data_IF_594612630817
#
_entry.id   IF_594612630817
#
_cell.length_a   1.000
_cell.length_b   1.000
_cell.length_c   1.000
_cell.angle_alpha   90.00
_cell.angle_beta   90.00
_cell.angle_gamma   90.00
#
_symmetry.space_group_name_H-M   'P 1'
#
loop_
_entity.id
_entity.type
_entity.pdbx_description
1 polymer ?
#
# COMPACT_ATOMS: atom_id res chain seq x y z
N UNK A 1 11.94 0.79 16.21
CA UNK A 1 13.09 0.56 15.50
C UNK A 1 12.74 -0.31 14.49
N UNK A 2 13.01 -0.43 13.28
CA UNK A 2 12.29 -1.27 11.73
C UNK A 2 12.46 -3.04 12.37
N UNK A 3 11.73 -3.53 12.18
CA UNK A 3 11.74 -5.16 12.11
C UNK A 3 13.19 -5.41 11.48
N UNK A 4 13.69 -6.34 11.99
CA UNK A 4 14.82 -6.88 10.99
C UNK A 4 14.62 -7.36 9.41
N UNK A 5 15.77 -7.65 8.63
CA UNK A 5 15.11 -8.46 6.88
C UNK A 5 15.23 -9.75 7.50
N UNK A 6 15.39 -10.06 8.40
CA UNK A 6 14.73 -11.65 9.25
C UNK A 6 13.91 -11.97 8.90
N UNK A 7 12.96 -10.83 9.87
CA UNK A 7 11.32 -11.07 10.10
C UNK A 7 10.80 -10.54 9.02
N UNK A 8 11.06 -9.92 7.99
CA UNK A 8 10.73 -9.58 6.80
C UNK A 8 10.28 -10.67 5.68
N UNK A 9 11.40 -11.43 6.03
CA UNK A 9 11.18 -13.23 5.51
C UNK A 9 10.70 -14.05 5.84
N UNK A 10 10.59 -14.28 7.43
CA UNK A 10 10.22 -14.96 8.01
C UNK A 10 8.54 -15.00 7.50
N UNK A 11 7.79 -13.64 7.49
CA UNK A 11 6.84 -13.29 7.60
C UNK A 11 6.30 -13.69 5.86
N UNK A 12 7.11 -13.37 5.01
CA UNK A 12 6.89 -13.55 3.51
C UNK A 12 6.76 -14.42 3.38
N UNK A 13 8.11 -15.78 4.44
CA UNK A 13 7.68 -16.82 3.85
C UNK A 13 6.34 -17.93 4.71
N UNK A 14 5.77 -16.99 5.80
CA UNK A 14 4.53 -17.56 6.44
C UNK A 14 3.36 -17.47 4.76
N UNK A 15 3.69 -15.93 4.36
CA UNK A 15 2.33 -15.61 3.43
C UNK A 15 2.27 -16.64 1.98
N UNK A 16 3.59 -16.98 1.77
CA UNK A 16 3.85 -18.25 0.76
C UNK A 16 2.82 -19.82 1.31
N UNK A 17 3.28 -19.79 2.34
CA UNK A 17 2.96 -20.90 2.80
C UNK A 17 1.38 -20.97 3.00
N UNK A 18 0.83 -20.08 3.07
CA UNK A 18 -0.38 -20.28 3.10
C UNK A 18 -1.39 -19.95 1.92
N UNK A 19 -0.70 -20.23 0.94
CA UNK A 19 -1.31 -20.30 -0.44
C UNK A 19 -2.18 -21.43 -0.39
N UNK A 20 -1.75 -22.77 0.44
CA UNK A 20 -2.02 -23.75 0.01
C UNK A 20 -3.33 -23.92 1.40
N UNK A 21 -3.42 -23.44 2.23
CA UNK A 21 -4.63 -23.06 2.63
C UNK A 21 -5.62 -22.54 2.40
N UNK A 22 -5.36 -21.29 2.07
CA UNK A 22 -6.13 -20.74 0.85
C UNK A 22 -6.91 -20.99 0.04
N UNK A 23 -6.24 -22.08 -0.74
CA UNK A 23 -6.76 -22.89 -2.00
C UNK A 23 -8.15 -23.77 -1.60
N UNK A 24 -7.97 -24.28 0.03
CA UNK A 24 -8.93 -25.36 0.69
C UNK A 24 -9.82 -24.27 0.85
N UNK A 25 -10.04 -23.28 1.66
CA UNK A 25 -11.24 -22.78 2.20
C UNK A 25 -11.80 -22.20 1.15
N UNK A 26 -11.11 -21.91 0.23
CA UNK A 26 -12.17 -21.25 -0.86
C UNK A 26 -13.35 -22.07 -0.99
N UNK A 27 -14.46 -20.68 -1.16
CA UNK A 27 -15.76 -20.64 -1.48
C UNK A 27 -16.50 -21.25 -0.28
N UNK A 28 -15.56 -21.93 0.89
CA UNK A 28 -16.23 -22.71 1.36
C UNK A 28 -17.42 -21.88 2.75
N UNK A 29 -17.40 -20.82 3.08
CA UNK A 29 -18.16 -19.96 3.70
C UNK A 29 -18.09 -18.65 3.33
N UNK A 30 -19.06 -18.37 2.31
CA UNK A 30 -18.97 -17.61 1.33
C UNK A 30 -19.66 -16.09 2.34
N UNK A 31 -20.73 -16.63 2.74
CA UNK A 31 -21.62 -15.42 3.73
C UNK A 31 -20.91 -15.09 4.98
N UNK A 32 -20.66 -16.21 5.23
CA UNK A 32 -19.20 -15.54 6.87
C UNK A 32 -18.10 -14.51 6.62
N UNK A 33 -17.12 -14.85 5.40
CA UNK A 33 -16.28 -14.31 4.50
C UNK A 33 -16.86 -12.59 4.38
N UNK A 34 -17.94 -12.71 3.55
CA UNK A 34 -18.56 -11.31 3.52
C UNK A 34 -18.97 -10.53 4.73
N UNK A 35 -19.45 -11.19 5.63
CA UNK A 35 -19.56 -10.54 7.19
C UNK A 35 -17.99 -9.94 7.88
N UNK A 36 -17.41 -11.35 7.51
CA UNK A 36 -15.80 -10.23 8.15
C UNK A 36 -15.43 -9.48 7.68
N UNK A 37 -15.05 -9.71 6.15
CA UNK A 37 -14.79 -8.77 5.15
C UNK A 37 -15.61 -7.18 5.53
N UNK A 38 -16.38 -6.83 5.81
CA UNK A 38 -17.41 -6.17 5.86
C UNK A 38 -17.17 -5.79 6.84
N UNK A 39 -16.89 -6.00 8.48
CA UNK A 39 -16.46 -5.79 9.21
C UNK A 39 -15.11 -5.54 9.31
N UNK A 40 -14.41 -5.77 8.93
CA UNK A 40 -12.73 -5.62 8.88
C UNK A 40 -12.62 -4.56 8.55
N UNK A 41 -13.26 -4.26 7.05
CA UNK A 41 -12.87 -2.92 6.39
C UNK A 41 -13.76 -1.67 7.11
N UNK A 42 -14.94 -1.50 7.71
CA UNK A 42 -15.65 -0.74 8.73
C UNK A 42 -14.16 -0.41 9.51
N UNK A 43 -13.86 -0.83 10.25
CA UNK A 43 -12.94 -1.02 10.58
C UNK A 43 -11.57 -0.40 10.56
N UNK A 44 -10.96 -0.61 9.55
CA UNK A 44 -9.67 -0.56 8.75
C UNK A 44 -10.03 1.29 8.71
N UNK A 45 -11.21 1.44 7.53
CA UNK A 45 -12.00 2.66 7.48
C UNK A 45 -11.76 3.83 8.17
N UNK A 46 -12.25 3.85 9.50
CA UNK A 46 -12.44 4.13 10.48
C UNK A 46 -10.76 4.41 10.93
N UNK A 47 -10.30 3.59 11.11
CA UNK A 47 -8.60 3.47 11.90
C UNK A 47 -7.77 4.15 10.65
N UNK A 48 -8.24 4.38 8.86
CA UNK A 48 -7.07 5.24 8.60
C UNK A 48 -7.68 6.68 8.32
N UNK A 49 -9.13 7.22 8.73
CA UNK A 49 -9.89 8.62 8.57
C UNK A 49 -9.02 9.36 9.97
N UNK A 50 -9.07 8.03 11.40
CA UNK A 50 -8.13 8.95 12.26
C UNK A 50 -6.62 8.73 12.44
N UNK A 51 -6.00 7.97 11.70
CA UNK A 51 -4.28 8.02 11.30
C UNK A 51 -3.80 8.90 10.27
N UNK A 52 -4.97 9.29 9.36
CA UNK A 52 -4.23 10.43 8.39
C UNK A 52 -4.17 12.00 9.32
N UNK A 53 -5.15 12.34 9.49
CA UNK A 53 -4.87 13.95 9.87
C UNK A 53 -3.54 13.56 11.52
N UNK A 54 -3.74 12.81 12.38
CA UNK A 54 -2.50 12.53 12.94
C UNK A 54 -1.32 12.83 12.40
N UNK A 55 -0.34 11.50 11.52
CA UNK A 55 0.32 11.31 10.72
C UNK A 55 1.01 12.44 10.00
N UNK A 56 -0.25 13.08 9.20
CA UNK A 56 -0.28 14.45 8.56
C UNK A 56 0.72 15.46 9.53
N UNK A 57 -0.10 15.43 10.64
CA UNK A 57 0.47 16.83 11.57
C UNK A 57 1.39 16.36 11.97
N UNK A 58 2.46 15.32 11.79
CA UNK A 58 3.58 14.58 12.71
C UNK A 58 4.30 15.01 10.88
N UNK A 59 3.75 14.43 10.06
CA UNK A 59 4.69 14.50 8.95
C UNK A 59 5.16 15.43 8.05
N UNK A 60 4.27 16.52 7.81
CA UNK A 60 3.99 17.68 6.99
C UNK A 60 4.81 18.65 7.37
N UNK A 61 4.96 18.64 8.55
CA UNK A 61 6.48 20.00 8.75
C UNK A 61 7.67 19.28 8.21
N UNK A 62 7.69 18.12 8.65
CA UNK A 62 9.48 17.03 8.55
C UNK A 62 9.33 17.45 6.95
N UNK A 63 8.66 17.11 6.24
CA UNK A 63 8.58 16.99 4.73
C UNK A 63 8.35 18.27 4.06
N UNK A 64 8.11 19.33 4.23
CA UNK A 64 8.41 20.92 3.95
C UNK A 64 9.67 21.48 4.55
N UNK A 65 10.77 20.78 5.04
CA UNK A 65 12.07 21.00 5.42
C UNK A 65 12.54 20.08 4.20
N UNK A 66 13.71 21.34 3.35
CA UNK A 66 14.34 20.87 2.29
C UNK A 66 14.98 19.91 1.95
N UNK A 67 15.71 19.82 3.47
CA UNK A 67 16.84 18.75 3.72
C UNK A 67 16.29 17.83 3.60
N UNK A 68 15.23 17.37 4.04
CA UNK A 68 14.24 16.48 4.34
C UNK A 68 14.25 15.37 2.59
N UNK A 69 14.47 15.85 1.86
CA UNK A 69 14.12 15.42 0.37
C UNK A 69 15.92 15.07 -0.20
N UNK A 70 16.83 15.38 0.23
CA UNK A 70 18.02 15.22 0.32
C UNK A 70 18.74 13.77 1.39
N UNK A 71 18.15 13.77 2.79
CA UNK A 71 18.35 13.16 4.02
C UNK A 71 17.44 12.26 3.80
N UNK A 72 17.66 11.99 5.09
CA UNK A 72 16.35 10.66 5.77
C UNK A 72 15.54 11.82 6.65
N UNK A 73 14.33 11.25 6.72
CA UNK A 73 13.32 12.30 7.81
C UNK A 73 13.81 11.88 9.78
N UNK A 74 14.09 13.01 10.23
CA UNK A 74 14.78 12.84 11.38
C UNK A 74 14.14 11.80 12.50
N UNK A 75 15.21 11.24 13.22
CA UNK A 75 14.57 9.63 14.08
C UNK A 75 13.70 10.29 14.93
N UNK A 76 12.66 10.41 14.84
CA UNK A 76 11.95 10.99 15.74
C UNK A 76 10.88 9.58 16.25
N UNK A 77 10.46 9.77 17.76
CA UNK A 77 9.52 9.10 18.62
C UNK A 77 8.30 8.39 17.70
N UNK A 78 7.83 9.51 17.45
CA UNK A 78 6.06 9.76 16.64
C UNK A 78 6.72 9.32 15.22
N UNK A 79 7.56 9.79 14.56
CA UNK A 79 7.27 9.34 12.78
C UNK A 79 7.99 7.83 12.72
N UNK A 80 8.57 7.10 14.02
CA UNK A 80 9.16 6.11 14.04
C UNK A 80 7.89 5.32 14.09
N UNK A 81 6.94 5.76 15.11
CA UNK A 81 5.46 5.05 15.45
C UNK A 81 4.57 5.11 13.86
N UNK A 82 4.54 6.07 13.33
CA UNK A 82 4.01 6.19 12.17
C UNK A 82 4.24 5.46 11.46
N UNK A 83 5.34 4.91 11.19
CA UNK A 83 5.94 4.27 10.14
C UNK A 83 5.85 2.65 10.37
N UNK A 84 5.75 2.44 11.53
CA UNK A 84 5.28 1.33 12.74
C UNK A 84 4.33 0.80 12.07
N UNK A 85 3.27 0.95 12.87
CA UNK A 85 1.82 1.60 12.19
C UNK A 85 1.30 1.22 11.17
N UNK A 86 2.16 2.07 10.14
CA UNK A 86 1.80 1.84 8.53
C UNK A 86 2.23 0.59 8.48
N UNK A 87 3.36 -0.09 8.55
CA UNK A 87 3.85 -1.09 8.62
C UNK A 87 3.27 -2.05 8.90
N UNK A 88 2.76 -2.82 10.33
CA UNK A 88 1.90 -3.55 10.75
C UNK A 88 0.52 -3.82 10.16
N UNK A 89 -0.01 -2.42 9.71
CA UNK A 89 -0.99 -1.97 8.55
C UNK A 89 -0.89 -2.84 7.81
N UNK A 90 0.16 -3.00 7.00
CA UNK A 90 0.31 -3.72 5.58
C UNK A 90 0.52 -5.29 5.70
N UNK A 91 0.51 -5.42 6.81
CA UNK A 91 0.60 -7.41 7.72
C UNK A 91 -0.82 -7.39 7.70
N UNK A 92 -1.25 -6.56 8.22
CA UNK A 92 -2.75 -6.95 8.72
C UNK A 92 -3.53 -6.80 7.58
N UNK A 93 -3.30 -6.18 6.62
CA UNK A 93 -4.11 -6.52 5.47
C UNK A 93 -3.92 -7.93 4.67
N UNK A 94 -2.94 -8.46 5.19
CA UNK A 94 -2.98 -9.98 4.59
C UNK A 94 -4.65 -10.99 4.49
N UNK A 95 -5.60 -10.30 5.91
CA UNK A 95 -6.50 -10.63 6.02
C UNK A 95 -7.47 -10.55 5.23
N UNK A 96 -7.61 -9.53 3.96
CA UNK A 96 -7.88 -9.01 2.96
C UNK A 96 -7.62 -10.46 1.74
N UNK A 97 -6.74 -11.20 1.75
CA UNK A 97 -6.56 -12.38 1.02
C UNK A 97 -7.48 -13.67 1.66
N UNK A 98 -7.39 -13.54 3.02
CA UNK A 98 -8.03 -14.91 3.58
C UNK A 98 -9.67 -14.54 2.92
N UNK A 99 -10.25 -13.23 3.38
CA UNK A 99 -11.58 -12.90 3.68
C UNK A 99 -12.52 -13.26 2.05
N UNK A 100 -11.43 -12.97 0.95
CA UNK A 100 -11.71 -12.90 -0.74
C UNK A 100 -11.30 -14.05 -0.91
N UNK A 101 -10.91 -15.28 -0.84
CA UNK A 101 -10.65 -16.34 -0.94
C UNK A 101 -12.39 -17.14 -0.03
N UNK A 102 -12.36 -16.78 1.11
CA UNK A 102 -13.76 -17.39 1.93
C UNK A 102 -14.87 -17.53 0.93
N UNK A 103 -15.15 -16.10 0.38
CA UNK A 103 -16.01 -15.27 -0.32
C UNK A 103 -16.01 -15.93 -1.92
N UNK A 104 -15.07 -16.98 -2.39
CA UNK A 104 -14.98 -18.12 -3.30
C UNK A 104 -14.30 -16.51 -4.42
N UNK A 105 -13.90 -15.77 -4.40
CA UNK A 105 -13.15 -14.57 -5.43
C UNK A 105 -11.77 -15.33 -5.35
N UNK A 106 -11.50 -14.70 -6.89
CA UNK A 106 -10.11 -15.14 -7.54
C UNK A 106 -9.71 -13.49 -7.53
N UNK A 107 -8.78 -13.54 -6.26
CA UNK A 107 -7.62 -12.46 -6.19
C UNK A 107 -7.42 -12.12 -7.61
N UNK A 108 -7.26 -10.90 -8.43
CA UNK A 108 -6.16 -10.80 -9.69
C UNK A 108 -5.02 -10.39 -9.30
N UNK A 109 -3.97 -10.20 -10.34
CA UNK A 109 -2.89 -10.09 -9.94
C UNK A 109 -2.32 -8.51 -9.42
N UNK A 110 -2.94 -7.66 -9.73
CA UNK A 110 -2.35 -6.62 -9.00
C UNK A 110 -2.84 -6.57 -7.60
N UNK A 111 -4.22 -7.33 -7.19
CA UNK A 111 -4.10 -7.52 -5.66
C UNK A 111 -3.19 -8.10 -5.17
N UNK A 112 -2.80 -9.22 -5.58
CA UNK A 112 -2.07 -10.51 -5.14
C UNK A 112 -0.14 -10.01 -5.00
N UNK A 113 0.01 -8.98 -5.76
CA UNK A 113 1.21 -8.77 -5.84
C UNK A 113 1.28 -7.33 -4.90
N UNK A 114 0.30 -6.15 -5.24
CA UNK A 114 0.35 -5.70 -3.78
C UNK A 114 0.12 -6.12 -2.55
N UNK A 115 -0.62 -7.07 -2.39
CA UNK A 115 -0.22 -7.14 -0.96
C UNK A 115 0.63 -8.30 -0.41
N UNK A 116 1.26 -8.88 -1.38
CA UNK A 116 2.38 -9.81 -1.36
C UNK A 116 3.89 -8.80 -1.42
N UNK A 117 4.02 -7.86 -1.48
CA UNK A 117 4.81 -6.29 -1.31
C UNK A 117 5.13 -5.29 -0.95
N UNK A 118 3.64 -4.76 -0.40
CA UNK A 118 3.81 -3.84 0.13
C UNK A 118 4.24 -3.96 1.39
N UNK A 119 4.55 -5.40 2.18
CA UNK A 119 5.12 -4.99 3.60
C UNK A 119 6.50 -4.44 3.55
N UNK A 120 6.85 -5.23 2.96
CA UNK A 120 8.82 -5.08 2.35
C UNK A 120 8.94 -2.95 1.49
N UNK A 121 7.76 -2.57 0.92
CA UNK A 121 7.94 -1.43 0.65
C UNK A 121 7.42 -0.26 1.70
N UNK A 122 6.53 -0.73 3.07
CA UNK A 122 6.58 -0.37 4.27
C UNK A 122 7.67 -0.22 5.05
N UNK A 123 8.71 -1.31 4.95
CA UNK A 123 9.89 -1.80 5.75
C UNK A 123 10.74 -0.96 5.15
N UNK A 124 10.82 -0.85 3.55
CA UNK A 124 12.03 0.37 3.10
C UNK A 124 11.77 1.89 3.76
N UNK A 125 10.53 2.06 3.70
CA UNK A 125 10.01 3.57 4.34
C UNK A 125 10.64 3.57 5.59
N UNK A 126 9.62 2.77 6.66
CA UNK A 126 10.49 3.15 7.39
C UNK A 126 12.14 3.21 7.87
N UNK A 127 12.66 1.92 7.32
CA UNK A 127 14.37 1.71 6.92
C UNK A 127 15.22 2.90 7.16
N UNK A 128 15.02 3.44 6.06
CA UNK A 128 15.27 4.26 5.40
C UNK A 128 14.72 5.65 5.36
N UNK A 129 13.54 5.69 6.23
CA UNK A 129 13.29 6.95 6.67
C UNK A 129 12.63 8.16 5.50
N UNK A 130 12.26 7.42 4.17
CA UNK A 130 12.18 7.85 2.99
C UNK A 130 11.13 8.94 2.83
N UNK A 131 11.38 10.49 2.59
CA UNK A 131 10.78 11.32 2.65
C UNK A 131 9.35 11.09 1.19
N UNK A 132 9.93 10.34 0.17
CA UNK A 132 8.87 10.03 -1.14
C UNK A 132 7.95 9.49 -0.33
N UNK A 133 8.28 8.16 0.18
CA UNK A 133 7.74 7.11 1.07
C UNK A 133 6.68 7.24 1.83
N UNK A 134 7.53 8.64 2.61
CA UNK A 134 6.21 9.45 3.56
C UNK A 134 5.08 10.11 3.06
N UNK A 135 5.34 10.64 1.87
CA UNK A 135 4.53 11.29 0.69
C UNK A 135 3.32 10.26 0.63
N UNK A 136 4.04 9.29 -0.02
CA UNK A 136 3.17 7.97 -0.51
C UNK A 136 2.35 7.51 0.38
N UNK A 137 2.96 7.38 1.91
CA UNK A 137 2.31 6.56 2.84
C UNK A 137 0.95 7.27 3.17
N UNK A 138 0.90 8.49 3.16
CA UNK A 138 -0.34 9.82 3.50
C UNK A 138 -1.01 9.79 2.57
N UNK A 139 -1.01 9.31 1.15
CA UNK A 139 -1.64 9.66 0.07
C UNK A 139 -2.31 7.92 -0.03
N UNK A 140 -1.46 7.20 0.02
CA UNK A 140 -2.24 5.69 0.49
C UNK A 140 -3.06 5.70 1.92
N UNK A 141 -2.62 5.92 2.55
CA UNK A 141 -3.95 6.15 3.73
C UNK A 141 -5.27 6.75 3.72
N UNK A 142 -5.27 7.70 2.99
CA UNK A 142 -6.13 8.65 2.09
C UNK A 142 -7.10 7.71 1.61
N UNK A 143 -6.19 6.88 0.17
CA UNK A 143 -7.25 6.06 -0.72
C UNK A 143 -7.58 4.94 0.26
N UNK A 144 -7.02 4.37 1.11
CA UNK A 144 -7.88 3.14 1.89
C UNK A 144 -9.00 3.59 2.72
N UNK A 145 -8.93 5.00 3.54
CA UNK A 145 -10.22 5.31 3.70
C UNK A 145 -11.67 5.06 2.99
N UNK A 146 -11.16 5.59 1.03
CA UNK A 146 -12.67 5.74 0.52
C UNK A 146 -12.13 3.73 0.00
N UNK A 147 -11.30 2.87 0.14
CA UNK A 147 -11.71 1.81 -0.96
C UNK A 147 -12.31 1.21 0.73
N UNK A 148 -11.61 1.25 1.77
CA UNK A 148 -12.37 -0.30 2.42
C UNK A 148 -13.57 0.97 3.02
N UNK A 149 -13.94 1.94 2.99
CA UNK A 149 -15.20 2.61 2.85
C UNK A 149 -16.31 1.79 2.43
N UNK A 150 -15.86 2.00 0.89
CA UNK A 150 -16.39 1.41 -0.24
C UNK A 150 -16.77 -0.09 -0.22
N UNK A 151 -15.97 -1.00 0.51
CA UNK A 151 -16.02 -2.16 0.60
C UNK A 151 -16.07 -2.67 1.99
N UNK A 152 -16.53 -1.72 2.94
CA UNK A 152 -17.46 -2.18 4.15
C UNK A 152 -18.62 -1.57 3.66
N UNK A 153 -19.17 -0.98 3.30
CA UNK A 153 -20.64 -1.16 2.94
C UNK A 153 -21.19 0.31 1.88
N UNK A 154 -20.42 1.78 1.95
CA UNK A 154 -20.43 2.58 1.66
C UNK A 154 -20.54 2.89 -0.03
N UNK A 155 -21.45 2.13 -0.78
CA UNK A 155 -21.47 2.05 -2.30
C UNK A 155 -22.18 3.26 -2.90
N UNK A 156 -21.88 4.21 -2.66
CA UNK A 156 -21.70 5.37 -3.47
C UNK A 156 -21.02 5.63 -4.41
N UNK A 157 -21.19 6.23 -5.68
CA UNK A 157 -20.57 6.30 -6.79
C UNK A 157 -19.65 7.12 -6.42
N UNK A 158 -20.13 8.37 -5.45
CA UNK A 158 -18.70 9.15 -5.00
C UNK A 158 -17.84 8.70 -4.39
N UNK A 159 -18.11 7.40 -3.43
CA UNK A 159 -16.96 6.73 -3.11
C UNK A 159 -15.90 6.03 -4.22
N UNK A 160 -16.43 5.53 -4.57
CA UNK A 160 -16.09 4.49 -5.69
C UNK A 160 -15.13 5.10 -6.92
N UNK A 161 -15.51 6.45 -7.38
CA UNK A 161 -14.66 7.09 -7.89
C UNK A 161 -13.59 7.55 -6.95
N UNK A 162 -13.82 8.52 -5.61
CA UNK A 162 -12.82 8.84 -5.10
C UNK A 162 -11.44 7.55 -4.73
N UNK A 163 -12.11 6.24 -5.02
CA UNK A 163 -11.28 5.16 -4.37
C UNK A 163 -10.05 5.45 -5.88
N UNK A 164 -10.70 5.30 -6.94
CA UNK A 164 -10.06 5.11 -8.34
C UNK A 164 -9.14 6.48 -8.53
N UNK A 165 -9.47 7.45 -8.30
CA UNK A 165 -8.55 8.73 -8.30
C UNK A 165 -7.58 8.53 -7.50
N UNK A 166 -7.74 8.63 -6.00
CA UNK A 166 -7.10 8.54 -4.79
C UNK A 166 -5.99 7.30 -5.19
N UNK A 167 -6.70 5.72 -5.69
CA UNK A 167 -5.35 5.19 -6.55
C UNK A 167 -4.22 5.39 -7.41
N UNK A 168 -4.88 6.24 -8.19
CA UNK A 168 -4.08 6.86 -8.95
C UNK A 168 -3.18 7.98 -8.95
N UNK A 169 -3.35 8.64 -8.11
CA UNK A 169 -2.56 9.91 -7.78
C UNK A 169 -1.90 9.97 -6.44
N UNK A 170 -1.82 8.51 -5.55
CA UNK A 170 -0.94 8.18 -4.96
C UNK A 170 0.36 7.68 -5.79
N UNK A 171 -0.21 6.89 -6.53
CA UNK A 171 1.02 5.98 -7.50
C UNK A 171 1.80 7.41 -8.08
N UNK A 172 1.21 8.54 -8.37
CA UNK A 172 2.09 9.37 -9.57
C UNK A 172 2.75 10.39 -8.48
N UNK A 173 2.23 10.53 -7.38
CA UNK A 173 2.95 11.30 -5.98
C UNK A 173 4.26 10.22 -5.60
N UNK A 174 3.76 8.77 -5.32
CA UNK A 174 5.20 8.35 -5.35
C UNK A 174 6.39 7.57 -6.27
N UNK A 175 6.07 7.91 -7.33
CA UNK A 175 6.57 7.66 -8.67
C UNK A 175 7.93 9.27 -8.89
N UNK A 176 7.17 10.38 -8.89
CA UNK A 176 7.38 11.52 -8.29
C UNK A 176 8.22 12.00 -7.48
N UNK A 177 7.83 11.91 -6.43
CA UNK A 177 8.61 11.70 -5.20
C UNK A 177 10.22 10.36 -4.93
N UNK A 178 9.95 9.60 -5.20
CA UNK A 178 11.30 8.88 -5.67
C UNK A 178 12.07 9.16 -6.77
N UNK A 179 11.57 9.73 -7.81
CA UNK A 179 12.41 10.32 -9.06
C UNK A 179 12.78 11.14 -8.34
N UNK A 180 12.48 12.28 -8.21
CA UNK A 180 13.28 13.51 -7.13
C UNK A 180 14.18 13.35 -6.25
N UNK A 181 13.91 12.69 -5.40
CA UNK A 181 15.03 12.16 -4.30
C UNK A 181 16.04 11.11 -4.48
N UNK A 182 15.69 9.82 -5.49
CA UNK A 182 17.13 9.57 -6.41
C UNK A 182 17.43 9.90 -7.43
N UNK A 183 17.70 10.84 -7.85
CA UNK A 183 18.02 11.90 -9.14
C UNK A 183 18.75 13.30 -7.79
N UNK A 184 18.56 13.95 -7.00
CA UNK A 184 18.91 14.12 -5.83
C UNK A 184 20.56 13.62 -5.22
N UNK A 185 19.73 12.67 -4.89
CA UNK A 185 21.00 11.46 -4.31
C UNK A 185 22.04 11.18 -5.03
N UNK A 186 21.59 11.05 -5.91
CA UNK A 186 22.82 10.84 -7.55
C UNK A 186 23.59 11.96 -7.71
N UNK A 187 22.67 13.25 -7.66
CA UNK A 187 23.67 14.66 -7.79
C UNK A 187 24.51 14.86 -6.45
N UNK A 188 24.26 14.39 -5.45
CA UNK A 188 24.86 14.70 -4.38
C UNK A 188 26.04 13.68 -4.56
N UNK A 189 26.33 12.63 -5.37
CA UNK A 189 26.98 11.44 -5.51
C UNK A 189 27.05 10.02 -4.53
N UNK A 190 25.73 10.60 -4.20
CA UNK A 190 25.62 9.24 -3.34
C UNK A 190 25.68 7.58 -4.43
N UNK A 191 26.43 6.64 -4.17
CA UNK A 191 26.59 5.39 -4.57
C UNK A 191 25.65 4.44 -5.02
N UNK A 192 25.32 3.83 -6.00
CA UNK A 192 24.32 3.23 -6.66
C UNK A 192 24.11 1.92 -5.09
N UNK A 193 25.38 1.31 -4.80
CA UNK A 193 25.00 0.68 -3.36
C UNK A 193 24.82 0.97 -2.03
N UNK A 194 24.00 2.72 -2.13
CA UNK A 194 24.00 2.77 -0.89
C UNK A 194 23.01 2.21 -0.61
N UNK A 195 22.64 2.08 0.65
CA UNK A 195 21.26 1.20 1.26
C UNK A 195 19.89 2.40 0.84
N UNK A 196 20.37 3.44 1.16
CA UNK A 196 19.11 4.70 1.02
C UNK A 196 18.72 4.62 -0.66
N UNK A 197 19.82 5.04 -1.41
CA UNK A 197 19.75 4.81 -3.04
C UNK A 197 18.83 3.91 -3.32
N UNK A 198 19.51 2.70 -2.74
CA UNK A 198 18.66 1.34 -3.28
C UNK A 198 17.36 1.39 -3.04
N UNK A 199 17.06 1.78 -1.64
CA UNK A 199 15.60 1.74 -1.04
C UNK A 199 14.93 2.73 -2.04
N UNK A 200 15.39 3.73 -2.46
CA UNK A 200 14.25 4.72 -3.23
C UNK A 200 14.37 4.12 -4.99
N UNK A 201 15.21 3.61 -5.42
CA UNK A 201 15.52 2.75 -6.64
C UNK A 201 14.26 1.45 -6.19
N UNK A 202 14.04 0.79 -5.35
CA UNK A 202 13.38 0.25 -4.72
C UNK A 202 11.77 0.14 -5.12
N UNK A 203 11.56 1.57 -4.59
CA UNK A 203 10.21 2.32 -3.88
C UNK A 203 10.01 2.45 -5.63
N UNK A 204 10.53 3.31 -6.45
CA UNK A 204 10.07 3.69 -7.33
C UNK A 204 9.76 2.64 -8.23
N UNK A 205 10.42 1.58 -8.60
CA UNK A 205 10.23 0.13 -9.47
C UNK A 205 9.13 -0.73 -8.96
N UNK A 206 8.56 -0.59 -7.98
CA UNK A 206 7.01 -1.34 -7.11
C UNK A 206 6.33 -0.04 -7.36
N UNK A 207 6.37 0.81 -7.40
CA UNK A 207 4.96 1.67 -7.81
C UNK A 207 4.87 1.95 -9.22
N UNK A 208 6.08 2.06 -10.26
CA UNK A 208 5.77 1.52 -11.37
C UNK A 208 5.23 0.37 -11.59
N UNK A 209 5.74 -0.92 -10.88
CA UNK A 209 4.86 -2.06 -11.23
C UNK A 209 3.38 -2.03 -11.07
N UNK A 210 3.28 -1.58 -9.82
CA UNK A 210 1.97 -1.61 -9.34
C UNK A 210 0.64 -0.67 -10.04
N UNK A 211 1.22 0.73 -11.19
CA UNK A 211 0.73 1.19 -11.73
C UNK A 211 0.55 0.50 -13.41
N UNK A 212 1.45 0.04 -13.71
CA UNK A 212 1.13 -1.14 -14.56
C UNK A 212 0.36 -2.14 -14.58
N UNK A 213 0.26 -2.77 -13.41
CA UNK A 213 -0.84 -3.87 -12.79
C UNK A 213 -2.30 -3.51 -12.61
N UNK A 214 -2.20 -1.98 -11.77
CA UNK A 214 -3.78 -1.17 -11.86
C UNK A 214 -4.14 -0.92 -13.32
N UNK A 215 -3.62 0.08 -14.61
CA UNK A 215 -3.69 0.28 -15.56
C UNK A 215 -3.99 -1.14 -16.51
N UNK A 216 -3.54 -2.35 -16.33
CA UNK A 216 -3.88 -3.66 -17.08
C UNK A 216 -5.28 -3.77 -16.42
N UNK A 217 -5.56 -4.34 -15.45
CA UNK A 217 -6.54 -4.61 -14.19
C UNK A 217 -7.87 -3.26 -14.78
N UNK A 218 -7.92 -2.05 -14.77
CA UNK A 218 -9.21 -1.16 -15.18
C UNK A 218 -9.07 -1.53 -16.64
N UNK A 219 -8.18 -1.66 -17.77
CA UNK A 219 -8.51 -1.62 -19.58
C UNK A 219 -9.37 -3.15 -19.40
N UNK A 220 -9.22 -4.29 -18.50
CA UNK A 220 -9.20 -5.31 -18.55
C UNK A 220 -11.15 -5.42 -18.13
N UNK A 221 -11.54 -3.99 -17.26
CA UNK A 221 -12.56 -4.28 -16.84
C UNK A 221 -13.60 -3.27 -17.77
N UNK A 222 -12.78 -2.53 -18.51
CA UNK A 222 -13.51 -1.67 -19.68
C UNK A 222 -13.87 -2.45 -20.81
N UNK A 223 -13.27 -3.50 -21.31
CA UNK A 223 -13.05 -4.68 -22.35
C UNK A 223 -14.71 -5.46 -21.68
N UNK A 224 -14.57 -6.19 -20.66
CA UNK A 224 -15.82 -6.67 -20.34
C UNK A 224 -16.75 -6.24 -20.22
N UNK A 225 -17.23 -4.56 -19.99
CA UNK A 225 -18.13 -4.05 -19.97
C UNK A 225 -18.58 -3.31 -21.36
N UNK A 226 -17.96 -3.83 -22.43
CA UNK A 226 -18.48 -3.70 -24.06
C UNK A 226 -18.40 -4.67 -24.44
N UNK A 227 -18.04 -5.99 -23.93
CA UNK A 227 -18.62 -7.36 -24.98
C UNK A 227 -19.85 -7.49 -23.88
N UNK A 228 -20.20 -7.55 -22.64
CA UNK A 228 -21.53 -7.44 -22.06
C UNK A 228 -22.60 -6.51 -22.97
N UNK A 229 -22.20 -5.47 -23.66
CA UNK A 229 -23.25 -4.63 -24.49
C UNK A 229 -23.67 -4.76 -25.34
N UNK A 230 -23.14 -6.07 -26.12
CA UNK A 230 -23.06 -6.36 -27.88
C UNK A 230 -23.42 -7.65 -27.78
N UNK A 231 -24.22 -8.25 -26.44
CA UNK A 231 -24.96 -9.26 -26.10
C UNK A 231 -25.85 -8.70 -25.76
#
# INVERSE_FOLDING_TARGET
MPPSLTFLLAETCVFVSMVLPLRWIRGRCPRIGKKLAQLNNCGYACASLLFIPWAGAVLLPELLHEESWSASLPQRGEVDLIFGIYFYSKAWEFLDIIFVSLMGIQPNLHFIVHHTTTPCLAWLVWTYRSASGAVFLLANVLMHVFLYAYFGGAKSNFVFQCTRICGHVQLVIGILGSTLVLRQKLAQGSGLLDGATVAEASLLFLYLTYLALLRKELAGERRHKQHAKVI
#
